data_IF_899035626630
#
_entry.id   IF_899035626630
#
_cell.length_a   1.000
_cell.length_b   1.000
_cell.length_c   1.000
_cell.angle_alpha   90.00
_cell.angle_beta   90.00
_cell.angle_gamma   90.00
#
_symmetry.space_group_name_H-M   'P 1'
#
loop_
_entity.id
_entity.type
_entity.pdbx_description
1 polymer ?
#
# COMPACT_ATOMS: atom_id res chain seq x y z
N UNK A 1 -9.59 4.67 -18.17
CA UNK A 1 -8.75 3.12 -19.05
C UNK A 1 -7.44 3.92 -19.81
N UNK A 2 -6.40 3.87 -18.97
CA UNK A 2 -5.80 4.71 -19.89
C UNK A 2 -4.04 4.22 -19.57
N UNK A 3 -3.74 3.46 -20.46
CA UNK A 3 -2.55 2.65 -19.99
C UNK A 3 -1.27 3.40 -20.76
N UNK A 4 -0.21 3.25 -19.98
CA UNK A 4 1.04 3.99 -20.38
C UNK A 4 2.13 4.08 -19.29
N UNK A 5 2.88 4.01 -19.44
CA UNK A 5 5.12 3.95 -18.63
C UNK A 5 4.73 2.34 -18.52
N UNK A 6 4.39 1.83 -19.57
CA UNK A 6 4.74 0.23 -19.79
C UNK A 6 4.51 -0.44 -18.78
N UNK A 7 5.29 -1.21 -17.83
CA UNK A 7 4.77 -2.13 -17.08
C UNK A 7 4.05 -1.66 -16.09
N UNK A 8 4.16 -0.44 -15.74
CA UNK A 8 3.64 0.63 -14.28
C UNK A 8 2.18 0.97 -14.47
N UNK A 9 1.58 0.68 -15.55
CA UNK A 9 0.36 1.08 -16.18
C UNK A 9 -0.14 0.08 -17.48
N UNK A 10 -0.04 -1.36 -17.34
CA UNK A 10 -0.79 -1.69 -18.63
C UNK A 10 -2.40 -2.24 -17.73
N UNK A 11 -2.94 -3.47 -19.35
CA UNK A 11 -4.07 -4.03 -18.85
C UNK A 11 -4.10 -4.99 -18.26
N UNK A 12 -3.17 -5.38 -18.83
CA UNK A 12 -2.62 -6.98 -18.27
C UNK A 12 -1.38 -7.35 -17.43
N UNK A 13 -1.27 -7.95 -16.61
CA UNK A 13 -0.04 -7.72 -15.61
C UNK A 13 0.01 -8.61 -14.37
N UNK A 14 0.72 -9.41 -13.90
CA UNK A 14 0.95 -10.22 -12.62
C UNK A 14 0.76 -9.57 -10.99
N UNK A 15 -0.29 -9.82 -10.70
CA UNK A 15 -0.53 -9.26 -9.48
C UNK A 15 -0.05 -10.75 -8.49
N UNK A 16 -0.10 -9.71 -7.35
CA UNK A 16 0.17 -11.09 -6.28
C UNK A 16 -1.36 -10.79 -4.88
N UNK A 17 -2.05 -11.20 -5.46
CA UNK A 17 -3.63 -11.64 -4.83
C UNK A 17 -3.28 -12.18 -3.17
N UNK A 18 -4.04 -12.09 -1.84
CA UNK A 18 -3.68 -12.42 -0.88
C UNK A 18 -5.53 -12.35 -0.53
N UNK A 19 -6.37 -13.53 0.22
CA UNK A 19 -7.40 -13.46 1.06
C UNK A 19 -7.14 -14.13 2.15
N UNK A 20 -7.29 -13.75 3.90
CA UNK A 20 -6.89 -14.25 4.88
C UNK A 20 -8.44 -14.49 5.09
N UNK A 21 -8.76 -15.24 6.29
CA UNK A 21 -10.10 -15.10 7.31
C UNK A 21 -9.50 -15.59 8.37
N UNK A 22 -10.26 -14.87 9.30
CA UNK A 22 -9.70 -15.27 10.70
C UNK A 22 -10.87 -15.69 11.51
N UNK A 23 -11.70 -15.74 12.54
CA UNK A 23 -12.35 -16.07 13.40
C UNK A 23 -12.43 -15.01 14.42
N UNK A 24 -11.95 -13.65 14.35
CA UNK A 24 -12.04 -12.65 15.03
C UNK A 24 -11.62 -11.50 14.39
N UNK A 25 -12.25 -9.67 15.09
CA UNK A 25 -11.57 -8.80 14.47
C UNK A 25 -10.25 -8.94 15.03
N UNK A 26 -10.05 -8.95 16.14
CA UNK A 26 -8.36 -9.00 16.67
C UNK A 26 -7.84 -10.39 16.14
N UNK A 27 -7.90 -11.32 15.64
CA UNK A 27 -7.04 -12.26 14.87
C UNK A 27 -7.03 -11.70 13.87
N UNK A 28 -7.70 -11.07 12.68
CA UNK A 28 -7.92 -10.32 11.56
C UNK A 28 -6.42 -9.22 11.21
N UNK A 29 -6.94 -8.27 12.41
CA UNK A 29 -5.56 -7.10 13.02
C UNK A 29 -4.07 -7.95 13.05
N UNK A 30 -3.91 -9.06 13.67
CA UNK A 30 -2.56 -9.72 14.08
C UNK A 30 -2.01 -10.42 12.44
N UNK A 31 -2.83 -10.99 11.97
CA UNK A 31 -2.99 -11.55 10.34
C UNK A 31 -2.58 -10.28 9.48
N UNK A 32 -2.89 -8.99 9.54
CA UNK A 32 -2.97 -7.69 9.05
C UNK A 32 -1.97 -6.84 9.21
N UNK A 33 -1.36 -6.99 10.18
CA UNK A 33 -0.02 -6.65 10.67
C UNK A 33 1.30 -7.60 9.99
N UNK A 34 0.95 -8.80 10.55
CA UNK A 34 1.91 -9.64 10.01
C UNK A 34 2.44 -9.24 8.58
N UNK A 35 1.38 -9.85 7.72
CA UNK A 35 1.30 -9.24 6.23
C UNK A 35 1.90 -7.88 5.34
N UNK A 36 1.81 -6.98 6.41
CA UNK A 36 2.48 -5.80 6.18
C UNK A 36 3.70 -5.69 6.56
N UNK A 37 4.22 -6.45 7.52
CA UNK A 37 5.46 -6.27 7.95
C UNK A 37 6.33 -7.46 6.77
N UNK A 38 5.48 -8.71 6.66
CA UNK A 38 6.22 -9.71 5.54
C UNK A 38 6.49 -8.27 4.14
N UNK A 39 5.67 -7.78 3.59
CA UNK A 39 5.61 -6.74 2.27
C UNK A 39 6.63 -5.89 2.81
N UNK A 40 6.86 -5.59 3.86
CA UNK A 40 7.80 -4.25 4.16
C UNK A 40 9.42 -5.15 4.04
N UNK A 41 9.86 -6.79 4.49
CA UNK A 41 10.51 -7.06 4.56
C UNK A 41 10.84 -7.76 3.29
N UNK A 42 9.92 -7.84 2.32
CA UNK A 42 10.10 -8.31 1.08
C UNK A 42 10.63 -7.13 -0.33
N UNK A 43 10.22 -5.97 0.09
CA UNK A 43 10.80 -4.77 -0.60
C UNK A 43 12.05 -4.74 -0.23
N UNK A 44 12.45 -5.12 1.15
CA UNK A 44 13.97 -4.78 1.69
C UNK A 44 14.80 -5.92 1.04
N UNK A 45 14.11 -6.68 0.87
CA UNK A 45 15.24 -8.05 0.10
C UNK A 45 15.58 -7.66 -0.82
N UNK A 46 14.55 -7.13 -1.61
CA UNK A 46 14.71 -6.06 -3.14
C UNK A 46 15.32 -5.73 -3.59
N UNK A 47 15.51 -4.54 -2.16
CA UNK A 47 16.66 -3.34 -2.33
C UNK A 47 15.29 -2.27 -2.58
N UNK A 48 14.20 -2.19 -2.21
CA UNK A 48 13.53 -1.08 -2.74
C UNK A 48 13.26 -0.36 -1.59
N UNK A 49 13.09 0.65 -1.38
CA UNK A 49 13.05 1.95 -0.51
C UNK A 49 11.35 2.14 -0.45
N UNK A 50 10.48 1.23 -0.20
CA UNK A 50 9.52 1.30 -0.37
C UNK A 50 8.77 2.02 1.10
N UNK A 51 8.12 2.88 1.04
CA UNK A 51 7.33 3.70 1.76
C UNK A 51 6.20 2.94 2.34
N UNK A 52 5.84 2.45 3.66
CA UNK A 52 4.32 1.98 3.76
C UNK A 52 3.36 3.60 4.81
N UNK A 53 2.43 3.63 3.97
CA UNK A 53 1.50 4.67 4.38
C UNK A 53 0.23 4.35 4.39
N UNK A 54 -1.00 4.99 5.06
CA UNK A 54 -1.57 4.69 5.51
C UNK A 54 -2.60 5.33 4.03
N UNK A 55 -3.59 4.39 3.12
CA UNK A 55 -4.48 4.77 2.30
C UNK A 55 -5.81 4.49 2.25
N UNK A 56 -6.65 4.54 1.23
CA UNK A 56 -8.08 4.65 1.29
C UNK A 56 -8.38 3.31 1.47
N UNK A 57 -9.60 2.79 2.41
CA UNK A 57 -10.62 1.36 2.04
C UNK A 57 -10.98 1.57 0.77
N UNK A 58 -11.26 2.68 0.22
CA UNK A 58 -11.96 2.68 -1.09
C UNK A 58 -13.05 1.93 -0.96
N UNK A 59 -13.94 0.99 -2.11
CA UNK A 59 -15.10 0.44 -2.06
C UNK A 59 -15.03 -0.93 -1.40
N UNK A 60 -13.70 -1.85 -1.04
CA UNK A 60 -13.63 -2.95 -0.12
C UNK A 60 -14.41 -2.78 1.32
N UNK A 61 -14.42 -1.51 1.85
CA UNK A 61 -14.60 -1.00 2.78
C UNK A 61 -13.62 -1.42 4.18
N UNK A 62 -13.99 -1.24 5.51
CA UNK A 62 -12.87 -1.37 6.59
C UNK A 62 -12.12 0.17 6.90
N UNK A 63 -11.54 0.26 7.70
CA UNK A 63 -11.23 1.44 8.39
C UNK A 63 -9.28 0.99 8.31
N UNK A 64 -8.85 -0.29 8.18
CA UNK A 64 -7.22 -0.42 7.81
C UNK A 64 -6.84 -0.40 6.34
N UNK A 65 -6.15 0.28 5.89
CA UNK A 65 -5.90 -0.03 4.60
C UNK A 65 -4.26 0.84 4.51
N UNK A 66 -3.06 0.03 4.03
CA UNK A 66 -1.69 0.69 4.35
C UNK A 66 -1.71 0.43 2.73
N UNK A 67 -0.82 1.60 1.67
CA UNK A 67 -0.19 1.44 0.47
C UNK A 67 1.70 1.18 1.02
N UNK A 68 1.70 0.59 -0.10
CA UNK A 68 3.40 0.52 -0.47
C UNK A 68 3.99 1.25 -1.72
N UNK A 69 4.73 2.76 -1.56
CA UNK A 69 5.03 3.38 -2.54
C UNK A 69 6.72 3.54 -2.99
N UNK A 70 6.90 3.60 -3.82
CA UNK A 70 8.58 3.94 -4.32
C UNK A 70 8.46 5.16 -4.53
N UNK A 71 9.33 6.07 -3.94
CA UNK A 71 9.28 7.54 -4.63
C UNK A 71 10.11 7.89 -5.80
N UNK A 72 9.44 8.11 -6.30
CA UNK A 72 9.70 8.91 -7.78
C UNK A 72 8.72 9.62 -8.00
N UNK A 73 9.75 10.34 -8.93
CA UNK A 73 9.14 11.96 -9.59
C UNK A 73 8.19 11.19 -11.28
N UNK A 74 7.72 10.12 -11.50
CA UNK A 74 7.01 9.72 -12.26
C UNK A 74 5.75 8.59 -11.92
N UNK A 75 6.15 8.83 -10.30
CA UNK A 75 5.19 8.47 -10.02
C UNK A 75 3.76 9.11 -9.55
N UNK A 76 2.51 8.28 -9.61
CA UNK A 76 1.21 9.49 -9.93
C UNK A 76 0.50 9.57 -9.04
N UNK A 77 1.00 8.66 -7.72
CA UNK A 77 0.49 9.25 -5.90
C UNK A 77 0.94 10.07 -5.35
N UNK A 78 0.23 11.25 -4.74
CA UNK A 78 0.99 11.79 -3.89
C UNK A 78 0.38 11.82 -2.72
N UNK A 79 1.98 11.79 -2.41
CA UNK A 79 1.84 11.03 -0.79
C UNK A 79 2.56 12.43 0.37
N UNK A 80 1.80 12.72 1.13
CA UNK A 80 2.11 13.61 2.65
C UNK A 80 2.93 12.84 3.58
N UNK A 81 4.25 13.03 3.59
CA UNK A 81 5.11 11.98 4.60
C UNK A 81 5.40 13.26 5.42
N UNK A 82 5.44 12.86 6.71
CA UNK A 82 5.95 13.52 7.85
C UNK A 82 7.59 12.59 8.31
N UNK A 83 8.47 13.34 7.80
CA UNK A 83 10.08 13.16 8.12
C UNK A 83 10.67 12.76 9.16
N UNK A 84 9.87 13.21 10.72
CA UNK A 84 10.42 13.08 11.77
C UNK A 84 9.42 12.07 12.31
N UNK A 85 7.76 11.83 12.25
CA UNK A 85 7.26 11.21 12.87
C UNK A 85 7.76 9.22 11.84
N UNK A 86 7.73 9.69 10.56
CA UNK A 86 8.31 8.40 10.06
C UNK A 86 6.65 7.52 9.31
N UNK A 87 5.78 8.44 9.53
CA UNK A 87 4.46 8.07 9.02
C UNK A 87 3.93 8.91 7.53
N UNK A 88 3.54 8.65 6.74
CA UNK A 88 2.77 8.86 5.62
C UNK A 88 1.06 8.71 5.36
N UNK A 89 0.77 9.65 4.43
CA UNK A 89 -0.98 9.07 4.22
C UNK A 89 -1.12 9.43 2.51
N UNK A 90 -1.71 8.78 1.64
CA UNK A 90 -2.14 9.04 0.29
C UNK A 90 -2.60 10.45 0.31
N UNK A 91 -2.27 11.64 -0.28
CA UNK A 91 -3.08 12.70 -0.59
C UNK A 91 -4.79 12.60 -0.74
N UNK A 92 -4.98 10.96 -1.46
CA UNK A 92 -6.55 11.67 -1.54
C UNK A 92 -7.45 10.82 -0.16
N UNK A 93 -6.86 10.53 0.48
CA UNK A 93 -7.43 10.19 2.20
C UNK A 93 -7.45 11.97 2.90
N UNK A 94 -6.60 12.83 2.46
CA UNK A 94 -6.56 14.48 3.04
C UNK A 94 -8.53 15.53 2.62
N UNK A 95 -8.53 15.00 1.30
CA UNK A 95 -9.45 15.47 0.44
C UNK A 95 -10.69 14.84 0.58
N UNK A 96 -11.11 14.04 1.58
CA UNK A 96 -12.44 13.82 2.34
C UNK A 96 -12.83 14.73 3.57
#
# INVERSE_FOLDING_TARGET
MNPRLGLLRGREFIMKDMYAFDSSEENAKITYEAVCQVYSDFFQLLGVDALKVQGSSGDMGGNFSHEFHLASNIGEDVIFYCEKCKTGINAELSSK
#
